data_IF_341334632639
#
_entry.id   IF_341334632639
#
_cell.length_a   1.000
_cell.length_b   1.000
_cell.length_c   1.000
_cell.angle_alpha   90.00
_cell.angle_beta   90.00
_cell.angle_gamma   90.00
#
_symmetry.space_group_name_H-M   'P 1'
#
loop_
_entity.id
_entity.type
_entity.pdbx_description
1 polymer ?
#
# COMPACT_ATOMS: atom_id res chain seq x y z
N UNK A 1 -22.67 -3.78 -11.28
CA UNK A 1 -22.67 -5.32 -12.00
C UNK A 1 -21.14 -5.84 -10.84
N UNK A 2 -21.67 -6.46 -9.51
CA UNK A 2 -20.71 -7.04 -9.06
C UNK A 2 -21.19 -8.85 -8.49
N UNK A 3 -22.28 -9.21 -8.96
CA UNK A 3 -22.78 -10.38 -9.23
C UNK A 3 -21.92 -11.20 -10.25
N UNK A 4 -21.12 -12.35 -9.92
CA UNK A 4 -20.27 -13.47 -10.39
C UNK A 4 -18.70 -13.42 -10.47
N UNK A 5 -18.18 -12.68 -9.56
CA UNK A 5 -16.52 -12.98 -9.02
C UNK A 5 -16.93 -13.99 -8.33
N UNK A 6 -16.57 -15.36 -8.79
CA UNK A 6 -15.97 -16.44 -7.76
C UNK A 6 -15.73 -15.89 -6.54
N UNK A 7 -15.30 -16.91 -5.22
CA UNK A 7 -15.02 -16.57 -3.74
C UNK A 7 -13.44 -16.49 -3.72
N UNK A 8 -12.64 -17.18 -4.86
CA UNK A 8 -11.05 -17.48 -4.88
C UNK A 8 -10.52 -15.93 -5.23
N UNK A 9 -11.56 -15.26 -6.61
CA UNK A 9 -11.17 -14.16 -7.31
C UNK A 9 -11.83 -13.10 -6.77
N UNK A 10 -12.22 -12.70 -5.78
CA UNK A 10 -12.62 -11.27 -4.83
C UNK A 10 -11.44 -11.49 -3.33
N UNK A 11 -11.27 -12.74 -2.94
CA UNK A 11 -9.78 -12.87 -2.05
C UNK A 11 -8.34 -12.50 -2.42
N UNK A 12 -8.24 -13.21 -4.11
CA UNK A 12 -7.15 -13.19 -4.60
C UNK A 12 -6.78 -11.36 -5.48
N UNK A 13 -8.35 -10.58 -5.27
CA UNK A 13 -8.26 -9.03 -5.97
C UNK A 13 -7.69 -8.47 -4.89
N UNK A 14 -7.97 -8.50 -3.33
CA UNK A 14 -7.78 -8.04 -2.23
C UNK A 14 -6.34 -8.04 -1.96
N UNK A 15 -5.62 -9.37 -1.76
CA UNK A 15 -4.40 -9.70 -1.37
C UNK A 15 -3.34 -8.94 -2.81
N UNK A 16 -3.74 -9.12 -4.19
CA UNK A 16 -3.07 -8.50 -4.66
C UNK A 16 -2.91 -6.67 -4.81
N UNK A 17 -3.87 -6.34 -4.12
CA UNK A 17 -4.25 -4.89 -4.27
C UNK A 17 -2.89 -4.48 -3.16
N UNK A 18 -3.22 -5.76 -2.30
CA UNK A 18 -2.42 -5.21 -1.01
C UNK A 18 -1.06 -4.92 -1.12
N UNK A 19 -0.44 -6.26 -1.94
CA UNK A 19 0.92 -6.37 -2.35
C UNK A 19 1.16 -5.14 -3.39
N UNK A 20 0.42 -4.70 -4.33
CA UNK A 20 0.47 -3.69 -5.20
C UNK A 20 1.06 -2.64 -4.26
N UNK A 21 -0.07 -1.88 -3.26
CA UNK A 21 0.16 -0.91 -2.07
C UNK A 21 1.74 -0.86 -1.59
N UNK A 22 1.83 -2.48 -1.43
CA UNK A 22 3.37 -2.53 -0.26
C UNK A 22 4.55 -2.31 -1.34
N UNK A 23 4.69 -2.91 -2.73
CA UNK A 23 5.57 -2.96 -3.86
C UNK A 23 5.54 -1.15 -3.66
N UNK A 24 4.67 -0.46 -4.24
CA UNK A 24 5.12 0.88 -4.54
C UNK A 24 5.56 1.76 -2.94
N UNK A 25 5.10 1.51 -1.73
CA UNK A 25 5.69 1.74 -0.58
C UNK A 25 7.23 1.35 -0.61
N UNK A 26 7.30 0.43 -1.20
CA UNK A 26 9.01 -0.28 -0.88
C UNK A 26 9.94 0.85 -1.94
N UNK A 27 9.75 0.83 -3.20
CA UNK A 27 9.66 1.82 -4.44
C UNK A 27 10.38 2.97 -3.78
N UNK A 28 9.08 3.41 -3.00
CA UNK A 28 9.07 5.01 -2.80
C UNK A 28 10.29 4.90 -1.48
N UNK A 29 10.26 4.17 -0.32
CA UNK A 29 11.14 4.01 0.52
C UNK A 29 12.61 3.97 -0.31
N UNK A 30 12.93 2.94 -1.18
CA UNK A 30 14.31 2.64 -1.81
C UNK A 30 14.41 4.03 -2.36
N UNK A 31 13.88 4.96 -3.02
CA UNK A 31 13.82 5.99 -4.18
C UNK A 31 14.26 7.29 -2.98
N UNK A 32 13.85 7.30 -1.79
CA UNK A 32 14.01 7.98 -0.87
C UNK A 32 15.11 7.51 -0.17
N UNK A 33 15.79 6.63 0.26
CA UNK A 33 17.04 6.16 0.48
C UNK A 33 18.29 6.84 -0.49
N UNK A 34 17.81 6.36 -1.65
CA UNK A 34 18.83 6.63 -2.87
C UNK A 34 18.95 8.15 -2.94
N UNK A 35 18.04 9.22 -2.67
CA UNK A 35 18.44 10.60 -2.48
C UNK A 35 18.94 11.07 -1.23
N UNK A 36 18.95 10.17 -0.09
CA UNK A 36 19.97 10.54 0.88
C UNK A 36 21.14 10.14 0.85
N UNK A 37 21.09 8.83 0.35
CA UNK A 37 22.98 8.43 0.25
C UNK A 37 23.64 9.68 -1.19
N UNK A 38 22.62 10.00 -2.53
CA UNK A 38 23.38 11.18 -3.01
C UNK A 38 23.14 12.24 -2.70
N UNK A 39 22.78 12.60 -2.10
CA UNK A 39 22.78 14.06 -1.48
C UNK A 39 23.99 13.98 0.00
N UNK A 40 24.51 12.71 0.70
CA UNK A 40 25.40 13.15 1.80
C UNK A 40 26.65 12.64 1.04
N UNK A 41 26.71 12.04 0.04
CA UNK A 41 28.26 11.83 -0.88
C UNK A 41 28.44 13.03 -1.94
N UNK A 42 27.31 14.11 -1.76
CA UNK A 42 27.43 15.42 -2.83
C UNK A 42 28.01 16.88 -2.02
N UNK A 43 27.83 16.41 -0.47
CA UNK A 43 27.75 17.27 0.55
C UNK A 43 27.04 18.47 0.21
N UNK A 44 26.32 18.21 -0.17
CA UNK A 44 24.57 19.39 -0.35
C UNK A 44 23.83 19.15 0.50
N UNK A 45 24.18 20.29 1.44
CA UNK A 45 23.62 20.98 2.51
C UNK A 45 22.29 21.25 2.28
N UNK A 46 20.88 20.60 1.43
CA UNK A 46 19.77 20.60 1.46
C UNK A 46 19.76 19.61 2.02
N UNK A 47 18.43 20.25 3.22
CA UNK A 47 17.85 19.45 4.56
C UNK A 47 17.81 18.02 4.00
N UNK A 48 18.39 16.97 5.13
CA UNK A 48 18.14 15.51 5.32
C UNK A 48 16.56 15.12 5.59
N UNK A 49 15.81 16.45 5.24
CA UNK A 49 13.99 16.08 5.95
C UNK A 49 13.67 15.35 4.16
N UNK A 50 14.41 15.50 2.93
CA UNK A 50 13.71 14.80 1.68
C UNK A 50 13.72 13.23 1.47
N UNK A 51 14.91 12.73 1.72
CA UNK A 51 14.39 11.46 1.36
C UNK A 51 13.56 11.12 2.78
N UNK A 52 13.48 11.76 3.62
CA UNK A 52 12.93 11.75 5.00
C UNK A 52 11.14 11.41 4.46
N UNK A 53 10.92 12.72 4.24
CA UNK A 53 9.14 12.85 3.04
C UNK A 53 9.45 11.99 2.10
N UNK A 54 10.27 11.45 1.73
CA UNK A 54 9.92 10.46 0.63
C UNK A 54 9.66 8.96 1.32
N UNK A 55 10.04 8.91 1.74
CA UNK A 55 10.15 7.55 2.25
C UNK A 55 8.81 7.47 3.45
N UNK A 56 8.32 8.41 4.21
CA UNK A 56 7.06 8.88 4.85
C UNK A 56 6.21 8.53 3.83
N UNK A 57 6.20 9.29 2.50
CA UNK A 57 5.07 8.47 2.13
C UNK A 57 4.90 7.56 1.55
N UNK A 58 5.86 7.08 0.77
CA UNK A 58 5.88 5.54 1.00
C UNK A 58 5.22 4.75 1.86
N UNK A 59 5.31 4.95 3.48
CA UNK A 59 4.46 4.33 4.22
C UNK A 59 3.07 4.84 4.27
N UNK A 60 2.95 5.81 4.02
CA UNK A 60 1.47 6.44 4.17
C UNK A 60 0.77 5.65 2.79
N UNK A 61 1.48 5.63 1.74
CA UNK A 61 0.73 4.93 1.01
C UNK A 61 0.61 3.36 1.41
N UNK A 62 1.10 3.02 1.65
CA UNK A 62 1.36 1.34 2.23
C UNK A 62 -0.08 1.26 3.18
N UNK A 63 0.22 2.25 4.32
CA UNK A 63 -0.56 2.40 4.98
C UNK A 63 -2.71 2.29 4.64
N UNK A 64 -2.53 3.04 3.54
CA UNK A 64 -3.52 3.42 2.88
C UNK A 64 -4.14 2.40 2.30
N UNK A 65 -3.06 1.35 1.75
CA UNK A 65 -3.41 0.23 0.68
C UNK A 65 -3.91 -0.95 1.64
N UNK A 66 -2.80 -0.97 3.26
CA UNK A 66 -3.80 -1.62 4.31
C UNK A 66 -4.70 -1.25 4.60
N UNK A 67 -5.14 -0.30 4.91
CA UNK A 67 -6.40 -0.07 5.78
C UNK A 67 -7.44 -0.81 4.48
N UNK A 68 -7.70 -0.36 3.49
CA UNK A 68 -8.15 -1.00 1.97
C UNK A 68 -8.47 -2.08 2.32
N UNK A 69 -7.72 -2.77 2.45
CA UNK A 69 -7.73 -4.36 2.42
C UNK A 69 -8.43 -5.10 3.55
N UNK A 70 -7.98 -4.11 5.29
CA UNK A 70 -9.00 -4.56 6.29
C UNK A 70 -10.24 -4.23 6.28
N UNK A 71 -10.66 -3.27 5.11
CA UNK A 71 -11.72 -2.88 5.34
C UNK A 71 -12.59 -3.83 4.35
N UNK A 72 -12.16 -4.10 3.45
CA UNK A 72 -12.99 -5.07 2.57
C UNK A 72 -12.67 -6.53 2.87
N UNK A 73 -11.81 -6.90 3.92
CA UNK A 73 -11.86 -8.09 4.82
C UNK A 73 -13.26 -8.01 5.41
N UNK A 74 -13.02 -6.69 5.87
CA UNK A 74 -14.29 -6.84 6.97
C UNK A 74 -15.66 -6.30 6.17
N UNK A 75 -15.80 -6.46 5.73
CA UNK A 75 -17.17 -6.06 4.03
C UNK A 75 -17.57 -7.67 4.29
N UNK A 76 -15.95 -8.16 3.54
CA UNK A 76 -17.22 -9.28 2.96
C UNK A 76 -17.34 -10.31 4.07
N UNK A 77 -16.63 -10.62 5.41
CA UNK A 77 -16.83 -10.95 6.65
C UNK A 77 -18.51 -11.04 7.16
N UNK A 78 -18.75 -9.37 7.26
CA UNK A 78 -20.05 -9.30 7.64
C UNK A 78 -21.27 -9.57 6.43
N UNK A 79 -20.60 -9.46 5.32
CA UNK A 79 -21.77 -10.35 4.24
C UNK A 79 -21.50 -11.52 4.09
N UNK A 80 -20.96 -11.83 4.54
CA UNK A 80 -20.77 -13.62 4.33
C UNK A 80 -21.73 -14.31 5.77
N UNK A 81 -21.60 -13.35 6.85
CA UNK A 81 -22.46 -13.72 8.35
C UNK A 81 -23.98 -13.61 8.03
N UNK A 82 -24.05 -12.16 6.99
CA UNK A 82 -25.68 -12.02 7.06
C UNK A 82 -26.37 -12.76 5.48
N UNK A 83 -25.64 -13.95 4.78
CA UNK A 83 -26.23 -14.76 3.65
C UNK A 83 -26.49 -13.91 2.44
N UNK A 84 -25.72 -12.56 2.47
CA UNK A 84 -25.92 -11.77 0.84
C UNK A 84 -24.82 -12.15 0.70
N UNK A 85 -24.74 -12.70 -0.36
CA UNK A 85 -24.20 -13.21 -1.72
C UNK A 85 -23.52 -11.38 -2.57
N UNK A 86 -22.21 -11.62 -2.08
CA UNK A 86 -21.80 -10.27 -2.64
C UNK A 86 -22.29 -10.70 -3.97
#
# INVERSE_FOLDING_TARGET
MLATQSRSKGVKYNVQLLLNGWVFAALLWALGSLIEFLFEELEVSIPHSYGLWVKASGWGLGGIFFLLFVVRIAIYGYNRKSGKYL
#
